data_IF_762470365864
#
_entry.id   IF_762470365864
#
_cell.length_a   1.000
_cell.length_b   1.000
_cell.length_c   1.000
_cell.angle_alpha   90.00
_cell.angle_beta   90.00
_cell.angle_gamma   90.00
#
_symmetry.space_group_name_H-M   'P 1'
#
loop_
_entity.id
_entity.type
_entity.pdbx_description
1 polymer ?
#
# COMPACT_ATOMS: atom_id res chain seq x y z
N UNK A 1 -12.54 7.36 -4.78
CA UNK A 1 -12.52 7.48 -6.38
C UNK A 1 -12.49 8.11 -7.13
N UNK A 2 -12.11 8.50 -8.21
CA UNK A 2 -11.70 9.34 -9.25
C UNK A 2 -12.77 9.87 -9.64
N UNK A 3 -13.81 10.83 -9.11
CA UNK A 3 -15.35 10.84 -9.71
C UNK A 3 -15.04 12.19 -9.87
N UNK A 4 -16.08 12.84 -10.92
CA UNK A 4 -15.98 14.28 -11.69
C UNK A 4 -17.59 13.93 -11.30
N UNK A 5 -17.72 15.88 -11.22
CA UNK A 5 -19.30 16.29 -11.11
C UNK A 5 -19.61 16.09 -12.49
N UNK A 6 -20.66 15.26 -13.14
CA UNK A 6 -20.74 16.07 -14.96
C UNK A 6 -22.08 17.02 -14.94
N UNK A 7 -22.25 17.29 -16.06
CA UNK A 7 -23.52 18.63 -15.90
C UNK A 7 -24.59 18.55 -15.54
N UNK A 8 -24.78 17.34 -15.02
CA UNK A 8 -26.42 17.35 -14.23
C UNK A 8 -25.91 16.87 -12.60
N UNK A 9 -25.17 17.03 -12.16
CA UNK A 9 -24.87 16.96 -10.63
C UNK A 9 -24.76 15.80 -10.43
N UNK A 10 -24.35 14.84 -10.86
CA UNK A 10 -24.26 13.23 -10.72
C UNK A 10 -22.51 13.28 -10.64
N UNK A 11 -21.96 12.14 -9.94
CA UNK A 11 -20.81 11.84 -9.84
C UNK A 11 -20.19 11.07 -11.14
N UNK A 12 -19.56 11.24 -12.01
CA UNK A 12 -19.14 9.94 -12.97
C UNK A 12 -17.79 9.75 -12.81
N UNK A 13 -17.43 8.31 -13.25
CA UNK A 13 -15.94 8.57 -12.88
C UNK A 13 -14.98 8.82 -14.66
N UNK A 14 -14.13 9.37 -13.90
CA UNK A 14 -13.05 9.89 -14.80
C UNK A 14 -12.29 8.53 -15.59
N UNK A 15 -13.00 8.94 -16.98
CA UNK A 15 -12.39 7.95 -18.32
C UNK A 15 -10.88 8.37 -17.98
N UNK A 16 -10.41 6.85 -18.30
CA UNK A 16 -8.85 6.75 -18.50
C UNK A 16 -8.63 7.60 -19.47
N UNK A 17 -6.92 8.06 -18.78
CA UNK A 17 -5.92 8.50 -20.56
C UNK A 17 -5.31 7.62 -20.72
N UNK A 18 -5.11 7.94 -22.38
CA UNK A 18 -4.33 7.29 -23.09
C UNK A 18 -3.33 6.74 -22.57
N UNK A 19 -2.99 7.72 -22.14
CA UNK A 19 -1.07 7.12 -21.55
C UNK A 19 -0.89 7.79 -20.29
N UNK A 20 -0.17 7.34 -19.06
CA UNK A 20 0.43 8.15 -17.72
C UNK A 20 2.06 7.92 -17.94
N UNK A 21 2.76 8.53 -17.41
CA UNK A 21 4.18 8.93 -17.20
C UNK A 21 4.15 8.10 -15.58
N UNK A 22 5.42 6.41 -16.32
CA UNK A 22 5.61 5.88 -14.48
C UNK A 22 5.95 6.97 -13.61
N UNK A 23 5.20 6.68 -12.26
CA UNK A 23 5.55 7.48 -11.26
C UNK A 23 5.70 6.12 -10.04
N UNK A 24 6.36 6.48 -9.03
CA UNK A 24 6.70 5.92 -7.50
C UNK A 24 8.12 5.41 -7.84
N UNK A 25 7.99 3.79 -7.31
CA UNK A 25 9.25 3.39 -6.61
C UNK A 25 8.99 1.63 -7.41
N UNK A 26 10.12 1.47 -8.81
CA UNK A 26 10.12 0.18 -9.40
C UNK A 26 9.42 -0.95 -8.42
N UNK A 27 9.90 -1.14 -7.25
CA UNK A 27 9.93 -2.44 -6.27
C UNK A 27 8.59 -2.79 -6.30
N UNK A 28 7.74 -1.65 -5.84
CA UNK A 28 6.35 -1.56 -5.79
C UNK A 28 5.51 -1.04 -6.53
N UNK A 29 5.78 -0.33 -7.76
CA UNK A 29 4.94 0.54 -8.55
C UNK A 29 4.13 -0.82 -9.07
N UNK A 30 2.11 -1.27 -9.46
CA UNK A 30 1.78 -1.89 -10.35
C UNK A 30 2.09 -2.27 -11.45
N UNK A 31 1.91 -3.33 -11.82
CA UNK A 31 1.64 -3.54 -13.55
C UNK A 31 0.91 -2.10 -14.78
N UNK A 32 -0.09 -1.66 -13.87
CA UNK A 32 -0.51 -0.60 -14.93
C UNK A 32 0.36 0.48 -14.62
N UNK A 33 1.00 0.90 -13.69
CA UNK A 33 2.11 1.96 -13.66
C UNK A 33 3.64 1.63 -14.48
N UNK A 34 3.66 0.05 -14.60
CA UNK A 34 4.72 -0.38 -15.12
C UNK A 34 4.41 0.05 -17.00
N UNK A 35 3.45 -0.04 -17.24
CA UNK A 35 2.32 -0.41 -18.43
C UNK A 35 2.36 0.81 -18.66
N UNK A 36 2.25 2.06 -18.31
CA UNK A 36 2.25 3.64 -18.23
C UNK A 36 0.37 3.65 -18.60
N UNK A 37 -0.35 2.89 -17.83
CA UNK A 37 -1.37 2.81 -17.80
C UNK A 37 -2.29 3.53 -16.45
N UNK A 38 -3.46 4.23 -17.13
CA UNK A 38 -4.09 4.70 -15.66
C UNK A 38 -3.88 3.80 -14.78
N UNK A 39 -4.05 4.66 -13.59
CA UNK A 39 -4.16 3.62 -12.34
C UNK A 39 -5.27 3.76 -11.24
N UNK A 40 -5.99 2.78 -10.69
CA UNK A 40 -6.94 2.68 -10.12
C UNK A 40 -6.86 3.04 -8.53
N UNK A 41 -7.93 2.56 -8.14
CA UNK A 41 -7.78 2.58 -6.59
C UNK A 41 -6.78 0.52 -6.28
N UNK A 42 -7.78 -0.46 -7.24
CA UNK A 42 -6.97 -1.15 -7.04
C UNK A 42 -5.32 -1.61 -7.49
N UNK A 43 -4.54 -0.11 -7.84
CA UNK A 43 -3.08 -0.11 -8.31
C UNK A 43 -2.50 0.35 -6.96
N UNK A 44 -3.05 1.08 -6.15
CA UNK A 44 -2.65 1.86 -4.38
C UNK A 44 -2.88 0.12 -3.84
N UNK A 45 -4.10 -0.57 -3.78
CA UNK A 45 -3.70 -2.22 -3.19
C UNK A 45 -2.48 -2.92 -3.71
N UNK A 46 -2.52 -3.29 -5.32
CA UNK A 46 -1.32 -3.71 -5.57
C UNK A 46 0.26 -3.52 -4.89
N UNK A 47 0.28 -2.01 -5.10
CA UNK A 47 1.36 -2.08 -4.63
C UNK A 47 1.41 -1.76 -2.79
N UNK A 48 0.57 -1.97 -2.18
CA UNK A 48 0.48 -2.35 -0.75
C UNK A 48 0.85 -3.60 -0.37
N UNK A 49 0.04 -4.42 -1.32
CA UNK A 49 -0.08 -6.41 -1.43
C UNK A 49 1.86 -6.44 -1.58
N UNK A 50 2.57 -5.92 -2.43
CA UNK A 50 3.96 -5.95 -2.99
C UNK A 50 4.50 -5.54 -1.62
N UNK A 51 4.14 -4.30 -0.67
CA UNK A 51 5.16 -3.63 -0.02
C UNK A 51 5.00 -4.96 1.19
N UNK A 52 4.17 -5.76 1.93
CA UNK A 52 3.00 -6.29 2.57
C UNK A 52 4.18 -8.21 2.35
N UNK A 53 4.23 -8.40 1.01
CA UNK A 53 5.20 -9.45 0.83
C UNK A 53 6.84 -9.55 0.76
N UNK A 54 7.15 -8.11 0.54
CA UNK A 54 8.70 -8.02 0.84
C UNK A 54 9.15 -7.95 2.54
N UNK A 55 7.71 -8.17 3.32
CA UNK A 55 8.35 -7.75 4.65
C UNK A 55 7.96 -9.19 5.31
N UNK A 56 6.66 -9.97 4.33
CA UNK A 56 6.62 -11.29 5.42
C UNK A 56 7.70 -12.01 4.58
N UNK A 57 7.34 -12.15 3.42
CA UNK A 57 8.45 -13.29 3.13
C UNK A 57 9.97 -13.53 3.12
N UNK A 58 10.49 -14.42 3.94
CA UNK A 58 11.45 -14.15 4.45
C UNK A 58 13.10 -13.67 3.58
N UNK A 59 12.64 -13.95 1.92
CA UNK A 59 14.01 -13.73 0.94
C UNK A 59 13.12 -12.54 0.27
N UNK A 60 11.97 -11.95 0.50
CA UNK A 60 11.03 -10.85 0.19
C UNK A 60 10.52 -10.76 -1.30
N UNK A 61 10.28 -9.99 -1.94
CA UNK A 61 9.93 -9.88 -3.86
C UNK A 61 11.39 -10.70 -4.03
N UNK A 62 10.90 -11.86 -5.49
CA UNK A 62 11.70 -12.11 -6.03
C UNK A 62 12.26 -10.93 -6.84
N UNK A 63 12.40 -10.14 -7.04
CA UNK A 63 12.91 -8.59 -7.37
C UNK A 63 13.16 -7.60 -7.00
N UNK A 64 13.38 -8.04 -5.46
CA UNK A 64 13.89 -6.85 -4.72
C UNK A 64 15.05 -6.06 -4.98
N UNK A 65 15.68 -6.96 -5.37
CA UNK A 65 17.37 -6.29 -5.71
C UNK A 65 17.14 -5.47 -7.13
N UNK A 66 16.28 -6.47 -7.83
CA UNK A 66 16.56 -5.48 -9.62
C UNK A 66 15.64 -3.97 -9.73
N UNK A 67 16.49 -3.21 -10.60
CA UNK A 67 15.68 -1.86 -10.91
C UNK A 67 15.96 -1.60 -11.83
N UNK A 68 16.14 -2.34 -13.12
CA UNK A 68 15.41 -2.38 -14.74
C UNK A 68 13.99 -2.57 -14.80
N UNK A 69 13.07 -1.11 -15.06
CA UNK A 69 12.05 -1.48 -15.09
C UNK A 69 11.19 -2.63 -16.23
N UNK A 70 11.76 -2.83 -17.22
CA UNK A 70 11.30 -4.02 -18.14
C UNK A 70 11.54 -5.45 -17.52
N UNK A 71 12.58 -5.27 -16.89
CA UNK A 71 12.96 -6.87 -16.00
C UNK A 71 11.55 -6.93 -15.07
N UNK A 72 11.39 -6.15 -14.32
CA UNK A 72 10.63 -6.19 -13.08
C UNK A 72 9.50 -6.59 -13.69
N UNK A 73 8.92 -5.65 -14.26
CA UNK A 73 7.79 -5.78 -15.41
C UNK A 73 7.35 -6.89 -15.53
N UNK A 74 8.39 -7.84 -16.46
CA UNK A 74 8.06 -9.14 -16.90
C UNK A 74 7.71 -10.40 -15.72
N UNK A 75 9.09 -10.04 -14.70
CA UNK A 75 8.76 -10.87 -13.51
C UNK A 75 7.38 -10.62 -12.67
N UNK A 76 6.89 -9.32 -12.35
CA UNK A 76 5.42 -9.31 -11.96
C UNK A 76 4.44 -10.05 -12.40
N UNK A 77 4.55 -9.83 -14.16
CA UNK A 77 3.66 -10.52 -15.41
C UNK A 77 3.58 -12.10 -14.97
N UNK A 78 4.59 -12.24 -14.68
CA UNK A 78 4.97 -13.86 -14.52
C UNK A 78 4.63 -14.33 -13.21
N UNK A 79 4.19 -13.70 -12.59
CA UNK A 79 3.70 -14.13 -10.78
C UNK A 79 1.64 -13.93 -11.44
N UNK A 80 1.41 -13.26 -12.09
CA UNK A 80 0.01 -13.83 -12.27
C UNK A 80 -0.40 -14.71 -12.74
N UNK A 81 0.08 -15.58 -13.45
CA UNK A 81 0.02 -16.44 -14.33
C UNK A 81 0.65 -17.75 -13.37
N UNK A 82 1.46 -17.82 -12.45
CA UNK A 82 2.60 -18.48 -11.74
C UNK A 82 2.29 -17.66 -10.22
N UNK A 83 0.96 -17.52 -9.49
CA UNK A 83 1.51 -16.92 -8.09
C UNK A 83 2.09 -17.55 -6.99
N UNK A 84 2.49 -19.08 -6.61
CA UNK A 84 3.27 -19.60 -6.06
C UNK A 84 4.48 -19.09 -6.04
N UNK A 85 5.05 -18.36 -6.93
CA UNK A 85 6.67 -17.72 -7.05
C UNK A 85 6.59 -16.48 -6.68
N UNK A 86 5.35 -15.70 -5.62
CA UNK A 86 5.54 -14.58 -4.81
C UNK A 86 5.71 -15.14 -3.55
N UNK A 87 5.12 -16.38 -2.77
CA UNK A 87 4.88 -16.61 -1.23
C UNK A 87 5.92 -17.47 -0.72
N UNK A 88 6.67 -18.19 -1.49
CA UNK A 88 7.82 -18.50 -1.46
C UNK A 88 7.46 -19.93 0.05
N UNK A 89 6.64 -20.31 -0.28
CA UNK A 89 6.08 -21.50 0.92
C UNK A 89 5.47 -20.95 2.19
N UNK A 90 5.56 -19.44 2.45
CA UNK A 90 4.77 -19.09 3.81
C UNK A 90 3.20 -19.72 4.03
N UNK A 91 3.48 -19.71 5.24
CA UNK A 91 2.17 -20.75 5.69
C UNK A 91 0.75 -19.87 5.73
N UNK A 92 0.61 -18.93 5.48
CA UNK A 92 -1.05 -17.91 4.98
C UNK A 92 -0.90 -18.12 3.81
N UNK A 93 0.27 -18.42 2.52
CA UNK A 93 -0.02 -18.74 0.97
C UNK A 93 -1.54 -18.47 0.83
N UNK A 94 -2.25 -19.75 0.92
CA UNK A 94 -3.18 -19.62 0.26
C UNK A 94 -4.50 -18.51 0.41
N UNK A 95 -3.84 -18.09 1.38
CA UNK A 95 -4.99 -16.76 1.81
C UNK A 95 -4.67 -15.49 0.85
N UNK A 96 -3.28 -15.21 1.42
CA UNK A 96 -2.33 -14.43 0.15
C UNK A 96 -2.79 -14.21 -1.26
N UNK A 97 -2.43 -15.86 -1.62
CA UNK A 97 -3.08 -16.10 -3.34
C UNK A 97 -4.49 -15.63 -3.64
N UNK A 98 -5.42 -15.81 -3.06
CA UNK A 98 -6.97 -15.07 -3.01
C UNK A 98 -6.95 -14.27 -2.89
N UNK A 99 -6.60 -12.90 -2.10
CA UNK A 99 -6.01 -11.86 -2.21
C UNK A 99 -5.72 -11.23 -3.60
N UNK A 100 -4.15 -12.25 -3.68
CA UNK A 100 -3.65 -11.71 -5.43
C UNK A 100 -4.81 -11.95 -6.64
N UNK A 101 -5.22 -13.22 -6.30
CA UNK A 101 -6.39 -13.15 -7.37
C UNK A 101 -7.41 -12.54 -7.33
N UNK A 102 -7.73 -12.03 -6.45
CA UNK A 102 -8.54 -11.17 -6.62
C UNK A 102 -8.76 -9.65 -6.57
N UNK A 103 -7.35 -9.15 -6.46
CA UNK A 103 -6.85 -7.74 -7.01
C UNK A 103 -6.35 -7.66 -8.62
N UNK A 104 -5.90 -9.05 -9.19
CA UNK A 104 -5.27 -9.17 -10.22
C UNK A 104 -7.04 -9.21 -11.24
N UNK A 105 -8.09 -9.55 -10.80
CA UNK A 105 -9.42 -9.36 -11.50
C UNK A 105 -10.14 -7.98 -11.63
N UNK A 106 -9.59 -7.49 -10.21
CA UNK A 106 -10.11 -6.33 -10.87
C UNK A 106 -9.83 -4.92 -12.03
N UNK A 107 -11.14 -4.13 -12.26
CA UNK A 107 -10.39 -3.41 -13.30
C UNK A 107 -10.22 -2.11 -12.68
N UNK A 108 -9.86 -0.69 -13.92
CA UNK A 108 -9.75 0.85 -13.14
C UNK A 108 -10.86 0.81 -12.69
N UNK A 109 -12.06 0.77 -13.18
CA UNK A 109 -13.38 1.70 -12.48
C UNK A 109 -13.99 0.55 -11.49
N UNK A 110 -13.64 -0.46 -10.91
CA UNK A 110 -13.98 -1.46 -9.93
C UNK A 110 -13.56 -0.84 -7.97
N UNK A 111 -14.55 -1.06 -7.74
CA UNK A 111 -14.42 -0.56 -6.52
C UNK A 111 -13.60 -1.50 -5.49
N UNK A 112 -12.72 -1.74 -4.93
CA UNK A 112 -11.82 -2.33 -3.98
C UNK A 112 -12.66 -2.68 -3.11
N UNK A 113 -13.25 -4.02 -2.27
CA UNK A 113 -13.89 -4.73 -1.39
C UNK A 113 -12.73 -4.55 -0.61
N UNK A 114 -12.40 -4.11 0.31
CA UNK A 114 -11.38 -4.25 1.84
C UNK A 114 -11.98 -4.63 2.36
N UNK A 115 -12.91 -5.13 2.97
CA UNK A 115 -13.78 -6.40 3.90
C UNK A 115 -13.32 -6.96 3.87
N UNK A 116 -13.30 -7.53 2.12
CA UNK A 116 -13.17 -8.38 1.92
C UNK A 116 -11.16 -9.16 2.24
N UNK A 117 -10.31 -8.41 2.00
CA UNK A 117 -9.05 -8.36 2.04
C UNK A 117 -8.76 -8.34 3.74
N UNK A 118 -9.62 -7.83 4.33
CA UNK A 118 -9.35 -7.58 5.73
C UNK A 118 -9.77 -9.04 6.68
N UNK A 119 -10.99 -9.54 5.75
CA UNK A 119 -11.48 -11.07 6.39
C UNK A 119 -10.02 -11.79 6.32
N UNK A 120 -9.65 -12.02 4.58
CA UNK A 120 -8.55 -12.75 4.24
C UNK A 120 -7.21 -12.63 5.00
N UNK A 121 -7.31 -11.47 5.41
CA UNK A 121 -5.69 -10.96 6.29
C UNK A 121 -6.09 -11.95 8.32
N UNK A 122 -7.49 -11.72 8.14
CA UNK A 122 -7.67 -12.54 9.53
C UNK A 122 -7.09 -13.73 9.41
N UNK A 123 -7.97 -14.63 8.77
CA UNK A 123 -7.56 -16.59 8.10
C UNK A 123 -6.12 -16.37 8.00
N UNK A 124 -5.39 -15.55 7.66
CA UNK A 124 -4.23 -15.77 7.40
C UNK A 124 -3.49 -15.75 8.51
N UNK A 125 -4.19 -14.48 9.28
CA UNK A 125 -3.21 -14.19 10.97
C UNK A 125 -3.38 -15.84 11.29
N UNK A 126 -5.15 -15.70 11.97
CA UNK A 126 -5.64 -17.42 12.61
C UNK A 126 -4.66 -18.40 12.14
N UNK A 127 -4.65 -18.95 10.51
CA UNK A 127 -3.83 -20.09 9.98
C UNK A 127 -2.89 -20.05 10.08
N UNK A 128 -2.03 -18.67 10.23
CA UNK A 128 -0.45 -18.99 10.91
C UNK A 128 0.14 -18.90 12.13
N UNK A 129 -1.04 -18.97 13.56
CA UNK A 129 -1.33 -18.75 14.52
C UNK A 129 -0.02 -17.13 14.99
N UNK A 130 -0.52 -16.32 14.21
CA UNK A 130 0.15 -15.18 14.55
C UNK A 130 -1.11 -14.30 15.41
N UNK A 131 -1.21 -13.56 16.41
CA UNK A 131 -1.77 -12.49 16.85
C UNK A 131 -1.79 -11.40 16.10
N UNK A 132 -2.50 -10.90 15.57
CA UNK A 132 -2.70 -9.37 14.56
C UNK A 132 -3.16 -8.69 15.89
N UNK A 133 -2.93 -8.82 17.28
CA UNK A 133 -3.85 -7.50 18.37
C UNK A 133 -2.24 -7.22 19.08
N UNK A 134 -1.02 -8.69 18.97
CA UNK A 134 0.22 -8.29 19.61
C UNK A 134 0.69 -7.18 19.61
N UNK A 135 1.41 -6.42 20.35
CA UNK A 135 2.37 -5.17 20.25
C UNK A 135 3.18 -5.69 19.05
N UNK A 136 3.73 -4.62 18.19
CA UNK A 136 4.35 -4.61 17.21
C UNK A 136 6.30 -4.89 17.77
N UNK A 137 7.60 -5.32 16.76
CA UNK A 137 8.76 -5.64 17.48
C UNK A 137 8.73 -4.31 17.97
N UNK A 138 8.35 -3.02 17.76
CA UNK A 138 9.01 -1.86 18.42
C UNK A 138 8.23 -1.36 19.15
N UNK A 139 7.30 -2.25 19.66
CA UNK A 139 6.55 -1.27 21.23
C UNK A 139 7.50 -2.46 22.34
N UNK A 140 7.74 -1.74 23.23
CA UNK A 140 8.49 -1.72 24.38
C UNK A 140 7.71 -2.64 25.68
N UNK A 141 6.75 -3.93 25.04
CA UNK A 141 6.52 -4.55 26.49
C UNK A 141 7.37 -4.64 27.64
N UNK A 142 6.98 -3.33 28.35
CA UNK A 142 7.73 -3.24 29.66
C UNK A 142 7.15 -4.06 30.69
N UNK A 143 7.52 -5.25 30.60
CA UNK A 143 7.01 -6.36 31.99
C UNK A 143 6.78 -5.66 33.67
N UNK A 144 6.95 -4.56 33.83
CA UNK A 144 6.71 -4.18 35.55
C UNK A 144 6.01 -2.95 34.89
N UNK A 145 4.95 -2.37 34.40
CA UNK A 145 4.07 -1.13 34.61
C UNK A 145 2.73 -2.04 34.78
N UNK A 146 1.94 -1.24 35.75
CA UNK A 146 0.43 -1.96 35.74
C UNK A 146 -0.54 -1.23 34.74
N UNK A 147 -1.22 -1.87 33.88
CA UNK A 147 -2.07 -1.19 33.33
C UNK A 147 -3.10 -0.28 33.30
N UNK A 148 -2.22 1.14 33.20
CA UNK A 148 -2.93 2.31 33.30
C UNK A 148 -3.81 2.39 32.37
N UNK A 149 -5.05 2.06 32.11
CA UNK A 149 -6.15 2.96 30.90
C UNK A 149 -5.36 4.38 30.50
N UNK A 150 -5.16 4.30 29.33
CA UNK A 150 -4.86 5.48 29.02
C UNK A 150 -6.30 6.45 28.47
N UNK A 151 -6.32 7.26 29.63
CA UNK A 151 -7.46 8.13 29.13
C UNK A 151 -6.28 9.35 27.90
N UNK A 152 -7.57 9.39 26.94
CA UNK A 152 -7.35 10.22 26.11
C UNK A 152 -7.18 12.02 26.29
N UNK A 153 -6.31 12.74 26.24
CA UNK A 153 -6.05 14.05 26.34
C UNK A 153 -6.46 14.74 25.17
N UNK A 154 -7.15 15.84 24.59
CA UNK A 154 -7.12 16.58 23.24
C UNK A 154 -5.95 17.10 23.25
N UNK A 155 -5.42 17.27 21.97
CA UNK A 155 -3.93 18.37 21.52
C UNK A 155 -4.69 19.95 21.76
N UNK A 156 -3.68 20.35 22.44
CA UNK A 156 -3.68 21.88 22.93
C UNK A 156 -2.46 22.63 21.54
N UNK A 157 -3.34 23.18 21.01
CA UNK A 157 -3.03 24.07 19.60
C UNK A 157 -1.61 24.77 20.14
N UNK A 158 -0.49 24.86 19.32
CA UNK A 158 0.39 26.29 19.37
C UNK A 158 0.16 27.57 19.16
N UNK A 159 0.64 28.15 20.03
CA UNK A 159 0.29 29.37 19.60
C UNK A 159 1.67 30.04 18.47
N UNK A 160 1.24 30.63 17.60
CA UNK A 160 2.06 31.35 17.06
C UNK A 160 2.53 33.06 17.47
N UNK A 161 3.89 33.16 17.43
CA UNK A 161 4.38 34.16 18.04
C UNK A 161 5.18 35.08 16.80
N UNK A 162 4.78 36.69 17.37
CA UNK A 162 4.97 37.44 15.84
C UNK A 162 6.25 37.91 16.02
N UNK A 163 6.76 38.48 14.52
CA UNK A 163 8.17 38.74 14.58
C UNK A 163 8.69 40.05 14.47
N UNK A 164 9.89 40.55 14.62
CA UNK A 164 10.65 41.84 14.37
C UNK A 164 11.95 41.59 13.70
N UNK A 165 11.75 41.79 12.05
CA UNK A 165 13.04 43.44 11.96
C UNK A 165 13.81 43.42 11.76
N UNK A 166 14.92 43.31 10.89
CA UNK A 166 14.65 43.82 9.46
C UNK A 166 16.14 44.68 9.55
N UNK A 167 17.02 44.27 8.80
CA UNK A 167 18.32 45.20 8.11
C UNK A 167 19.23 44.79 7.06
N UNK A 168 18.93 45.43 5.80
CA UNK A 168 19.32 45.82 4.63
C UNK A 168 20.73 45.84 5.00
N UNK A 169 21.63 45.17 3.75
CA UNK A 169 22.93 45.81 2.70
C UNK A 169 23.15 45.09 1.29
N UNK A 170 23.24 45.96 0.66
CA UNK A 170 24.08 45.42 -0.68
C UNK A 170 25.09 45.29 -1.02
N UNK A 171 25.47 44.96 -2.34
CA UNK A 171 27.00 44.99 -2.74
C UNK A 171 27.89 43.59 -2.59
N UNK A 172 27.89 42.67 -3.82
CA UNK A 172 28.81 43.01 -4.78
C UNK A 172 28.67 41.85 -5.90
#
# INVERSE_FOLDING_TARGET
MYKKRNIQGGMEIKTPRDTVLFKGTVRFASIACHRNIEMGPKDDCESWFYLLLDLIVPKGLSWRRESDKIIVQKIKESCRTNPEMLFNKIKCEQDLTKIFSYLNNLEYTDTVDYEYIYQLLGEAGKNSQVDLSAPYEWESVNPSAPISSQQTSPISHVPVSPGLGGQDSVKK
#
